data_IF_470847109785
#
_entry.id   IF_470847109785
#
_cell.length_a   1.000
_cell.length_b   1.000
_cell.length_c   1.000
_cell.angle_alpha   90.00
_cell.angle_beta   90.00
_cell.angle_gamma   90.00
#
_symmetry.space_group_name_H-M   'P 1'
#
loop_
_entity.id
_entity.type
_entity.pdbx_description
1 polymer ?
#
# COMPACT_ATOMS: atom_id res chain seq x y z
N UNK A 1 -22.76 -6.24 -27.81
CA UNK A 1 -23.28 -5.19 -27.50
C UNK A 1 -23.54 -4.37 -28.57
N UNK A 2 -22.18 -4.16 -29.34
CA UNK A 2 -22.03 -3.20 -30.65
C UNK A 2 -22.35 -4.19 -31.89
N UNK A 3 -21.91 -5.71 -31.39
CA UNK A 3 -22.29 -6.13 -32.90
C UNK A 3 -23.72 -6.79 -32.85
N UNK A 4 -24.57 -6.85 -32.01
CA UNK A 4 -25.91 -6.73 -31.67
C UNK A 4 -26.97 -5.70 -31.64
N UNK A 5 -25.97 -4.43 -32.07
CA UNK A 5 -27.01 -3.30 -32.26
C UNK A 5 -26.23 -2.47 -33.65
N UNK A 6 -25.31 -3.34 -34.06
CA UNK A 6 -25.53 -3.11 -35.57
C UNK A 6 -24.03 -1.31 -35.20
N UNK A 7 -23.69 -1.01 -34.49
CA UNK A 7 -23.25 0.09 -34.10
C UNK A 7 -21.12 0.08 -34.02
N UNK A 8 -20.65 0.60 -33.87
CA UNK A 8 -18.88 0.63 -34.18
C UNK A 8 -18.93 0.65 -32.17
N UNK A 9 -17.42 0.06 -32.20
CA UNK A 9 -17.50 -0.37 -30.61
C UNK A 9 -17.19 1.05 -29.95
N UNK A 10 -16.66 1.80 -30.54
CA UNK A 10 -16.44 3.28 -29.89
C UNK A 10 -17.39 3.69 -29.77
N UNK A 11 -18.39 3.84 -30.03
CA UNK A 11 -19.75 4.30 -29.77
C UNK A 11 -20.38 4.02 -28.51
N UNK A 12 -20.12 2.43 -28.11
CA UNK A 12 -20.75 2.06 -27.43
C UNK A 12 -19.49 2.41 -26.63
N UNK A 13 -18.39 2.40 -26.10
CA UNK A 13 -17.66 3.12 -24.91
C UNK A 13 -18.03 4.17 -25.05
N UNK A 14 -18.37 4.74 -25.43
CA UNK A 14 -18.64 6.64 -25.52
C UNK A 14 -19.62 6.57 -24.90
N UNK A 15 -20.85 6.02 -25.37
CA UNK A 15 -22.54 5.51 -24.28
C UNK A 15 -22.33 5.25 -22.94
N UNK A 16 -21.24 4.20 -22.97
CA UNK A 16 -21.28 3.58 -21.44
C UNK A 16 -20.55 4.55 -20.71
N UNK A 17 -19.42 5.30 -21.36
CA UNK A 17 -18.43 6.80 -20.55
C UNK A 17 -19.19 7.61 -20.19
N UNK A 18 -20.15 8.17 -21.12
CA UNK A 18 -21.23 9.67 -20.94
C UNK A 18 -20.94 10.16 -19.82
N UNK A 19 -21.21 9.71 -19.09
CA UNK A 19 -21.31 10.06 -17.73
C UNK A 19 -20.17 10.49 -16.98
N UNK A 20 -18.77 10.11 -17.44
CA UNK A 20 -17.34 10.70 -17.36
C UNK A 20 -17.30 12.22 -17.59
N UNK A 21 -18.32 12.69 -18.46
CA UNK A 21 -18.21 13.90 -19.03
C UNK A 21 -18.75 15.14 -17.85
N UNK A 22 -19.10 14.36 -16.82
CA UNK A 22 -20.16 15.26 -15.31
C UNK A 22 -18.62 15.15 -14.35
N UNK A 23 -17.74 13.94 -14.63
CA UNK A 23 -16.44 14.39 -13.53
C UNK A 23 -15.24 15.38 -14.15
N UNK A 24 -14.60 15.48 -13.26
CA UNK A 24 -13.25 16.01 -12.89
C UNK A 24 -12.64 15.75 -13.82
N UNK A 25 -12.15 15.78 -15.27
CA UNK A 25 -10.95 14.95 -15.85
C UNK A 25 -11.38 13.72 -16.72
N UNK A 26 -12.86 13.24 -16.47
CA UNK A 26 -13.33 12.48 -16.85
C UNK A 26 -13.25 12.37 -18.96
N UNK A 27 -13.55 13.68 -19.29
CA UNK A 27 -13.60 13.77 -20.99
C UNK A 27 -12.18 12.93 -21.47
N UNK A 28 -10.81 13.53 -20.95
CA UNK A 28 -9.77 12.69 -21.56
C UNK A 28 -9.52 11.42 -20.97
N UNK A 29 -10.43 11.35 -19.52
CA UNK A 29 -10.01 9.45 -19.20
C UNK A 29 -10.79 8.78 -20.15
N UNK A 30 -12.39 9.25 -20.55
CA UNK A 30 -12.88 8.55 -21.58
C UNK A 30 -12.08 8.03 -23.07
N UNK A 31 -11.44 9.58 -23.23
CA UNK A 31 -10.84 9.60 -24.55
C UNK A 31 -9.72 8.54 -24.77
N UNK A 32 -9.01 8.33 -23.45
CA UNK A 32 -7.80 7.50 -23.45
C UNK A 32 -8.41 5.90 -23.44
N UNK A 33 -8.96 5.51 -23.27
CA UNK A 33 -10.25 4.44 -22.88
C UNK A 33 -10.44 3.90 -24.47
N UNK A 34 -10.78 5.39 -24.85
CA UNK A 34 -11.10 4.62 -26.73
C UNK A 34 -9.94 4.68 -27.27
N UNK A 35 -8.99 5.63 -27.27
CA UNK A 35 -7.70 5.17 -28.13
C UNK A 35 -6.98 3.75 -27.65
N UNK A 36 -6.70 3.65 -26.34
CA UNK A 36 -6.62 2.05 -26.03
C UNK A 36 -7.78 0.88 -26.88
N UNK A 37 -8.95 1.17 -27.15
CA UNK A 37 -9.76 0.34 -27.68
C UNK A 37 -9.56 0.15 -29.23
N UNK A 38 -9.12 2.02 -29.69
CA UNK A 38 -8.80 1.91 -31.23
C UNK A 38 -7.10 1.28 -31.75
N UNK A 39 -6.63 1.30 -30.78
CA UNK A 39 -4.81 1.03 -31.27
C UNK A 39 -4.85 -0.80 -30.86
N UNK A 40 -6.19 -1.10 -30.00
CA UNK A 40 -6.66 -2.62 -30.36
C UNK A 40 -7.18 -3.19 -31.47
N UNK A 41 -8.22 -2.53 -31.65
CA UNK A 41 -8.96 -2.88 -33.37
C UNK A 41 -8.16 -2.84 -34.54
N UNK A 42 -7.16 -2.13 -34.44
CA UNK A 42 -6.73 -1.53 -35.58
C UNK A 42 -5.03 -1.89 -35.33
N UNK A 43 -4.92 -3.22 -34.59
CA UNK A 43 -3.69 -3.35 -34.06
C UNK A 43 -2.22 -2.69 -33.92
N UNK A 44 -2.58 -1.02 -33.41
CA UNK A 44 -1.79 -0.17 -33.17
C UNK A 44 -0.65 -0.79 -31.68
N UNK A 45 0.43 -1.23 -32.04
CA UNK A 45 0.88 -1.20 -30.74
C UNK A 45 1.28 -0.23 -30.02
N UNK A 46 2.20 1.20 -30.30
CA UNK A 46 2.66 2.37 -30.43
C UNK A 46 0.98 3.06 -29.24
N UNK A 47 0.15 3.08 -30.04
CA UNK A 47 -1.30 3.51 -29.59
C UNK A 47 -1.56 2.78 -28.11
N UNK A 48 -1.93 1.63 -27.97
CA UNK A 48 -2.32 1.10 -27.17
C UNK A 48 -0.85 1.45 -25.78
N UNK A 49 -0.26 1.12 -26.11
CA UNK A 49 1.37 1.63 -25.27
C UNK A 49 1.06 2.73 -24.84
N UNK A 50 1.27 3.57 -25.65
CA UNK A 50 0.71 5.26 -25.25
C UNK A 50 -0.32 5.20 -23.96
N UNK A 51 -2.24 4.86 -24.30
CA UNK A 51 -2.79 4.99 -23.64
C UNK A 51 -2.30 4.28 -22.36
N UNK A 52 -1.74 3.33 -21.98
CA UNK A 52 -1.71 2.33 -20.94
C UNK A 52 -0.21 3.69 -20.53
N UNK A 53 0.41 4.29 -20.98
CA UNK A 53 1.53 5.28 -20.26
C UNK A 53 1.00 6.06 -19.88
N UNK A 54 -0.55 7.00 -20.19
CA UNK A 54 -0.68 7.87 -19.68
C UNK A 54 -2.05 7.08 -18.47
N UNK A 55 -2.67 6.03 -18.79
CA UNK A 55 -2.99 5.67 -17.12
C UNK A 55 -1.95 5.17 -16.35
N UNK A 56 -1.25 4.99 -16.41
CA UNK A 56 0.10 4.71 -15.58
C UNK A 56 0.52 6.26 -15.04
N UNK A 57 0.00 7.65 -15.49
CA UNK A 57 0.68 8.60 -14.61
C UNK A 57 2.11 8.64 -15.62
N UNK A 58 2.41 8.04 -16.52
CA UNK A 58 4.19 7.97 -16.94
C UNK A 58 4.01 9.18 -18.04
N UNK A 59 3.64 10.36 -18.29
CA UNK A 59 3.29 11.36 -19.44
C UNK A 59 4.53 12.05 -18.53
N UNK A 60 5.06 12.77 -18.35
CA UNK A 60 6.00 14.39 -17.43
C UNK A 60 5.49 15.34 -18.59
N UNK A 61 5.15 15.46 -19.71
CA UNK A 61 4.54 16.44 -20.52
C UNK A 61 3.48 16.27 -20.91
N UNK A 62 2.68 17.40 -20.78
CA UNK A 62 1.04 17.61 -21.38
C UNK A 62 1.06 17.79 -23.06
N UNK A 63 2.34 18.63 -23.89
CA UNK A 63 2.65 18.04 -25.16
C UNK A 63 2.58 17.14 -25.91
N UNK A 64 3.60 16.18 -25.02
CA UNK A 64 3.56 14.44 -25.22
C UNK A 64 2.13 13.59 -25.12
N UNK A 65 1.54 14.07 -24.10
CA UNK A 65 0.69 13.16 -23.46
C UNK A 65 -0.91 13.57 -25.10
N UNK A 66 -0.72 15.17 -25.16
CA UNK A 66 -1.79 15.38 -26.44
C UNK A 66 -0.95 14.92 -27.59
N UNK A 67 0.03 14.90 -27.81
CA UNK A 67 0.93 14.45 -29.26
C UNK A 67 0.33 12.94 -29.55
N UNK A 68 0.35 12.29 -28.76
CA UNK A 68 0.60 10.64 -28.48
C UNK A 68 -0.87 10.51 -28.43
N UNK A 69 -2.18 11.17 -27.71
CA UNK A 69 -3.31 10.83 -27.43
C UNK A 69 -4.39 11.88 -27.57
N UNK A 70 -4.29 12.99 -27.71
CA UNK A 70 -4.93 13.80 -28.15
C UNK A 70 -5.41 14.56 -26.66
N UNK A 71 -5.22 14.08 -25.95
CA UNK A 71 -5.75 14.75 -24.34
C UNK A 71 -4.86 16.01 -23.83
N UNK A 72 -5.50 16.61 -22.99
CA UNK A 72 -5.06 18.04 -22.80
C UNK A 72 -3.99 18.08 -21.24
N UNK A 73 -4.73 16.56 -20.40
CA UNK A 73 -3.95 16.81 -19.28
C UNK A 73 -3.30 15.28 -19.01
N UNK A 74 -2.32 15.55 -18.29
CA UNK A 74 -1.49 13.97 -17.61
C UNK A 74 -1.77 14.01 -16.44
N UNK A 75 -1.47 12.53 -15.65
CA UNK A 75 -1.93 12.58 -13.78
C UNK A 75 -0.67 13.26 -13.38
N UNK A 76 -0.89 13.60 -12.53
CA UNK A 76 0.32 14.39 -11.69
C UNK A 76 -0.78 14.24 -10.12
N UNK A 77 0.38 15.30 -9.15
CA UNK A 77 0.00 15.09 -7.69
C UNK A 77 -1.06 15.87 -7.51
N UNK A 78 -1.28 16.63 -8.50
CA UNK A 78 -2.95 17.85 -7.90
C UNK A 78 -3.91 16.71 -8.45
N UNK A 79 -4.40 16.04 -9.33
CA UNK A 79 -5.29 15.29 -9.96
C UNK A 79 -5.52 13.74 -9.26
N UNK A 80 -4.13 12.88 -9.14
CA UNK A 80 -4.23 11.22 -9.16
C UNK A 80 -5.28 11.15 -8.34
N UNK A 81 -6.25 11.68 -7.24
CA UNK A 81 -7.42 11.20 -6.48
C UNK A 81 -8.16 11.30 -7.44
N UNK A 82 -8.52 12.18 -8.49
CA UNK A 82 -9.41 12.32 -9.54
C UNK A 82 -9.65 11.30 -9.93
N UNK A 83 -8.27 10.99 -10.51
CA UNK A 83 -8.34 9.62 -11.67
C UNK A 83 -8.39 8.83 -10.94
N UNK A 84 -8.09 8.42 -9.25
CA UNK A 84 -8.87 7.01 -8.91
C UNK A 84 -10.33 7.18 -8.70
N UNK A 85 -10.79 8.37 -8.37
CA UNK A 85 -12.45 8.29 -8.74
C UNK A 85 -12.69 7.83 -10.25
N UNK A 86 -12.46 8.32 -11.48
CA UNK A 86 -12.09 7.76 -12.93
C UNK A 86 -12.11 6.41 -12.97
N UNK A 87 -11.34 6.04 -12.50
CA UNK A 87 -11.10 4.54 -12.19
C UNK A 87 -11.88 3.77 -11.85
N UNK A 88 -12.17 3.78 -10.47
CA UNK A 88 -13.12 3.06 -9.68
C UNK A 88 -14.44 3.27 -10.45
N UNK A 89 -15.11 4.33 -11.37
CA UNK A 89 -16.23 4.47 -11.97
C UNK A 89 -15.75 3.57 -13.20
N UNK A 90 -14.68 3.58 -13.89
CA UNK A 90 -14.18 2.34 -15.09
C UNK A 90 -14.51 0.87 -14.58
N UNK A 91 -13.57 0.66 -13.67
CA UNK A 91 -14.33 -0.76 -13.05
C UNK A 91 -15.22 -0.87 -12.99
N UNK A 92 -16.46 -0.27 -12.59
CA UNK A 92 -17.58 -0.27 -12.55
C UNK A 92 -18.37 -0.52 -13.47
N UNK A 93 -18.48 0.11 -14.49
CA UNK A 93 -18.51 -0.22 -15.61
C UNK A 93 -18.21 -1.01 -16.53
N UNK A 94 -17.00 -1.56 -16.09
CA UNK A 94 -16.61 -2.74 -16.92
C UNK A 94 -17.53 -4.32 -16.13
N UNK A 95 -18.24 -4.03 -14.75
CA UNK A 95 -19.06 -5.12 -14.46
C UNK A 95 -18.39 -5.29 -13.26
N UNK A 96 -17.20 -4.69 -12.25
CA UNK A 96 -17.21 -4.98 -11.28
C UNK A 96 -17.87 -4.14 -10.30
N UNK A 97 -17.81 -4.11 -8.78
CA UNK A 97 -18.66 -3.48 -7.82
C UNK A 97 -17.85 -2.49 -7.10
N UNK A 98 -16.45 -2.18 -7.45
CA UNK A 98 -15.72 -0.81 -7.00
C UNK A 98 -14.39 -1.45 -7.33
N UNK A 99 -13.66 -0.27 -6.76
CA UNK A 99 -12.02 -0.07 -6.88
C UNK A 99 -11.79 -0.15 -5.18
N UNK A 100 -10.73 -1.00 -4.86
CA UNK A 100 -10.43 -0.85 -3.14
C UNK A 100 -8.61 -0.69 -3.63
N UNK A 101 -8.52 0.59 -3.02
CA UNK A 101 -6.58 1.04 -3.56
C UNK A 101 -6.10 1.02 -2.00
N UNK A 102 -4.88 -0.15 -2.18
CA UNK A 102 -4.12 -0.25 -1.01
C UNK A 102 -2.89 0.59 -0.90
N UNK A 103 -2.80 1.19 -0.11
CA UNK A 103 -1.34 2.10 -0.08
C UNK A 103 -0.43 1.55 0.79
N UNK A 104 0.68 0.60 1.23
CA UNK A 104 1.36 0.33 2.05
C UNK A 104 2.71 1.40 2.41
N UNK A 105 3.27 1.03 3.66
CA UNK A 105 4.21 1.76 3.83
C UNK A 105 4.33 3.42 4.02
N UNK A 106 3.08 3.68 4.48
CA UNK A 106 2.85 5.12 4.31
C UNK A 106 3.73 6.16 5.46
N UNK A 107 4.82 5.13 6.15
CA UNK A 107 6.02 6.03 7.37
C UNK A 107 6.95 6.27 6.06
N UNK A 108 6.89 6.03 4.76
CA UNK A 108 7.77 6.77 4.12
C UNK A 108 7.46 8.30 3.73
N UNK A 109 5.83 8.31 3.68
CA UNK A 109 5.58 10.20 4.24
C UNK A 109 6.12 10.69 5.58
N UNK A 110 6.80 9.74 6.00
CA UNK A 110 6.83 10.81 7.26
C UNK A 110 8.66 11.17 7.27
N UNK A 111 9.33 10.13 6.33
CA UNK A 111 10.61 10.30 5.92
C UNK A 111 11.25 10.99 5.30
N UNK A 112 9.90 12.00 4.80
CA UNK A 112 10.19 13.28 4.14
C UNK A 112 10.96 14.17 4.76
N UNK A 113 11.92 14.51 4.42
CA UNK A 113 12.63 15.79 5.42
C UNK A 113 11.78 17.19 5.14
N UNK A 114 11.44 17.57 3.33
CA UNK A 114 10.46 18.55 3.49
C UNK A 114 9.03 18.52 4.16
N UNK A 115 8.91 19.54 5.05
CA UNK A 115 7.94 19.77 5.51
C UNK A 115 6.57 20.59 4.32
N UNK A 116 7.38 20.99 3.60
CA UNK A 116 5.83 21.77 2.89
C UNK A 116 5.64 20.53 1.79
N UNK A 117 6.58 19.19 1.65
CA UNK A 117 6.23 18.21 0.48
C UNK A 117 5.29 17.42 1.55
N UNK A 118 5.57 17.04 2.92
CA UNK A 118 5.00 16.40 3.58
C UNK A 118 3.26 16.76 3.97
N UNK A 119 3.66 17.80 4.31
CA UNK A 119 1.74 18.81 4.56
C UNK A 119 1.01 18.92 2.99
N UNK A 120 1.49 19.07 1.97
CA UNK A 120 1.27 18.63 0.86
C UNK A 120 0.44 17.29 0.45
N UNK A 121 1.27 16.08 0.99
CA UNK A 121 1.07 14.59 0.80
C UNK A 121 -0.39 14.41 2.05
N UNK A 122 -0.10 15.12 3.29
CA UNK A 122 -1.31 14.95 4.25
C UNK A 122 -2.99 15.76 3.80
N UNK A 123 -2.89 16.62 2.97
CA UNK A 123 -3.50 17.55 2.51
C UNK A 123 -4.81 16.62 1.37
N UNK A 124 -3.30 15.78 0.61
CA UNK A 124 -4.00 14.45 -0.25
C UNK A 124 -4.71 13.43 0.82
N UNK A 125 -4.50 13.38 1.03
CA UNK A 125 -4.34 12.39 2.17
C UNK A 125 -6.02 12.82 3.07
N UNK A 126 -6.27 14.12 3.56
CA UNK A 126 -7.24 14.47 4.13
C UNK A 126 -9.00 14.75 3.67
N UNK A 127 -7.79 14.73 2.05
CA UNK A 127 -8.82 15.36 0.61
C UNK A 127 -9.73 13.66 0.44
N UNK A 128 -9.27 12.76 0.47
CA UNK A 128 -9.63 11.31 0.30
C UNK A 128 -10.04 10.65 1.39
N UNK A 129 -10.00 11.14 2.68
CA UNK A 129 -10.87 10.64 4.20
C UNK A 129 -12.09 11.49 4.14
N UNK A 130 -11.78 12.69 4.19
CA UNK A 130 -13.37 13.77 3.65
C UNK A 130 -13.98 13.27 3.28
N UNK A 131 -13.97 12.72 1.79
CA UNK A 131 -14.46 12.07 0.53
C UNK A 131 -15.45 10.94 1.03
N UNK A 132 -14.48 9.82 1.48
CA UNK A 132 -14.82 8.79 2.31
C UNK A 132 -16.06 8.58 3.24
N UNK A 133 -15.52 9.50 4.27
CA UNK A 133 -16.65 9.86 5.91
C UNK A 133 -17.76 10.55 4.88
N UNK A 134 -17.71 11.37 4.33
CA UNK A 134 -18.88 12.40 3.31
C UNK A 134 -19.69 11.29 2.92
N UNK A 135 -19.40 10.33 2.28
CA UNK A 135 -19.85 9.17 1.77
C UNK A 135 -20.13 9.61 0.19
N UNK A 136 -19.21 10.84 -0.29
CA UNK A 136 -19.21 11.37 -1.66
C UNK A 136 -18.17 10.14 -3.02
N UNK A 137 -17.43 9.11 -1.98
CA UNK A 137 -16.29 8.64 -2.91
C UNK A 137 -17.22 6.87 -2.89
N UNK A 138 -18.04 7.30 -4.20
CA UNK A 138 -19.00 6.06 -4.41
C UNK A 138 -17.88 4.68 -4.70
N UNK A 139 -18.25 3.79 -4.47
CA UNK A 139 -17.46 2.92 -5.34
C UNK A 139 -15.98 2.24 -5.23
N UNK A 140 -15.52 3.35 -4.33
CA UNK A 140 -13.79 3.25 -4.18
C UNK A 140 -13.63 3.39 -2.67
N UNK A 141 -12.60 2.62 -2.33
CA UNK A 141 -12.33 1.80 -0.98
C UNK A 141 -10.97 2.62 -0.76
N UNK A 142 -9.91 2.71 0.09
CA UNK A 142 -8.70 3.10 0.58
C UNK A 142 -8.58 2.54 1.76
N UNK A 143 -6.96 1.65 1.86
CA UNK A 143 -6.51 1.24 2.69
C UNK A 143 -5.11 1.67 3.31
N UNK A 144 -4.96 2.14 4.06
CA UNK A 144 -3.59 2.57 4.32
C UNK A 144 -3.15 2.04 5.87
N UNK A 145 -1.78 1.24 5.18
CA UNK A 145 -0.58 0.49 5.81
C UNK A 145 -0.03 1.95 6.70
N UNK A 146 0.54 1.89 7.64
CA UNK A 146 1.61 2.42 8.37
C UNK A 146 1.60 2.25 9.95
N UNK A 147 3.12 3.00 10.39
CA UNK A 147 3.48 2.62 11.31
C UNK A 147 3.07 3.47 12.72
N UNK A 148 2.87 2.33 13.98
CA UNK A 148 2.08 3.73 14.91
C UNK A 148 2.28 5.10 14.98
N UNK A 149 3.78 5.11 15.24
CA UNK A 149 4.81 6.42 15.11
C UNK A 149 4.18 7.74 14.05
N UNK A 150 4.03 7.02 12.29
CA UNK A 150 3.39 7.37 11.37
C UNK A 150 2.60 8.06 11.54
N UNK A 151 1.55 7.70 12.37
CA UNK A 151 0.44 7.75 12.69
C UNK A 151 -0.06 9.23 13.89
N UNK A 152 0.92 8.75 15.01
CA UNK A 152 0.51 9.38 16.33
C UNK A 152 1.82 10.67 16.75
N UNK A 153 2.52 10.57 15.86
CA UNK A 153 3.71 11.87 16.25
C UNK A 153 3.18 13.16 16.06
N UNK A 154 3.40 13.92 16.76
CA UNK A 154 2.70 15.09 16.75
C UNK A 154 3.49 16.21 16.20
N UNK A 155 5.02 15.84 15.69
CA UNK A 155 5.69 16.87 14.91
C UNK A 155 5.41 16.62 13.24
N UNK A 156 6.05 15.20 13.18
CA UNK A 156 5.95 15.02 11.45
C UNK A 156 5.18 13.80 11.10
N UNK A 157 4.34 12.94 12.58
CA UNK A 157 3.08 12.07 11.69
C UNK A 157 1.97 12.62 11.18
N UNK A 158 0.75 12.06 11.10
CA UNK A 158 -0.43 12.54 10.73
C UNK A 158 -1.09 13.60 11.88
N UNK A 159 -0.70 13.06 12.90
CA UNK A 159 -1.38 14.27 13.83
C UNK A 159 -0.62 15.03 13.85
N UNK A 160 0.34 15.33 13.58
CA UNK A 160 1.23 16.77 13.46
C UNK A 160 0.19 17.85 12.50
N UNK A 161 -0.91 17.53 11.94
CA UNK A 161 -1.86 18.26 11.10
C UNK A 161 -3.52 17.57 11.55
N UNK A 162 -3.83 19.17 12.52
CA UNK A 162 -4.66 18.61 13.46
C UNK A 162 -6.17 18.38 12.62
N UNK A 163 -6.15 18.81 11.77
CA UNK A 163 -7.67 18.38 10.47
C UNK A 163 -7.81 16.79 10.57
N UNK A 164 -6.49 16.09 10.48
CA UNK A 164 -5.91 14.73 10.16
C UNK A 164 -6.48 13.85 11.38
N UNK A 165 -5.48 14.54 12.24
CA UNK A 165 -5.77 14.08 14.11
C UNK A 165 -6.86 13.79 14.29
N UNK A 166 -7.72 14.99 14.50
CA UNK A 166 -9.40 15.30 14.75
C UNK A 166 -9.98 13.92 13.88
N UNK A 167 -10.26 13.67 12.81
CA UNK A 167 -10.28 12.63 11.90
C UNK A 167 -10.25 11.11 12.17
N UNK A 168 -8.96 10.99 12.55
CA UNK A 168 -8.14 9.48 12.74
C UNK A 168 -8.26 9.57 14.59
N UNK A 169 -8.47 10.23 15.45
CA UNK A 169 -8.58 10.29 16.82
C UNK A 169 -9.04 8.96 17.07
N UNK A 170 -8.21 8.27 17.79
CA UNK A 170 -9.16 7.05 18.58
C UNK A 170 -10.34 7.17 19.48
N UNK A 171 -10.97 6.71 19.64
CA UNK A 171 -12.25 6.64 20.51
C UNK A 171 -12.21 6.55 22.11
N UNK A 172 -12.53 7.75 22.76
CA UNK A 172 -11.93 7.57 23.83
C UNK A 172 -12.16 6.75 25.12
N UNK A 173 -13.08 5.95 24.63
CA UNK A 173 -13.89 4.62 25.33
C UNK A 173 -13.41 3.80 25.09
N UNK A 174 -12.83 3.15 23.83
CA UNK A 174 -12.25 2.26 23.33
C UNK A 174 -11.43 1.70 24.28
N UNK A 175 -11.20 1.69 25.60
CA UNK A 175 -9.79 1.33 26.52
C UNK A 175 -10.42 0.37 27.63
N UNK A 176 -9.04 -0.25 27.76
CA UNK A 176 -8.86 -1.64 28.73
C UNK A 176 -9.41 -2.84 28.12
N UNK A 177 -9.03 -2.93 26.75
CA UNK A 177 -9.07 -4.17 25.78
C UNK A 177 -10.43 -4.23 25.22
N UNK A 178 -11.85 -2.93 25.50
CA UNK A 178 -12.37 -2.57 24.49
C UNK A 178 -11.86 -1.94 22.80
N UNK A 179 -12.10 -3.32 21.78
CA UNK A 179 -12.20 -2.76 20.58
C UNK A 179 -12.89 -2.29 20.04
N UNK A 180 -12.80 -0.78 19.11
CA UNK A 180 -13.56 -0.08 18.29
C UNK A 180 -13.22 -0.38 17.24
N UNK A 181 -13.77 -1.45 16.22
CA UNK A 181 -13.82 -1.83 14.32
C UNK A 181 -14.36 -0.26 13.56
N UNK A 182 -15.09 0.01 14.21
CA UNK A 182 -15.94 1.30 13.51
C UNK A 182 -15.18 2.21 12.72
N UNK A 183 -14.55 2.54 14.01
CA UNK A 183 -13.52 4.12 13.65
C UNK A 183 -12.53 3.74 11.93
N UNK A 184 -11.90 4.73 11.54
CA UNK A 184 -10.97 4.56 10.53
C UNK A 184 -9.86 4.12 10.84
N UNK A 185 -9.57 3.92 12.19
CA UNK A 185 -8.41 3.43 11.91
C UNK A 185 -8.11 2.32 13.17
N UNK A 186 -7.59 1.19 12.41
CA UNK A 186 -7.46 -0.14 12.76
C UNK A 186 -6.07 -0.55 13.06
N UNK A 187 -5.71 -0.77 14.82
CA UNK A 187 -4.36 -1.04 15.06
C UNK A 187 -4.37 -2.86 14.75
N UNK A 188 -3.53 -2.93 14.65
CA UNK A 188 -2.94 -4.30 14.23
C UNK A 188 -1.75 -4.79 15.78
N UNK A 189 -2.74 -5.61 17.00
CA UNK A 189 -1.83 -5.73 17.70
C UNK A 189 -0.44 -6.67 17.58
N UNK A 190 0.76 -7.05 18.17
CA UNK A 190 1.29 -8.01 18.25
C UNK A 190 0.80 -9.24 18.43
N UNK A 191 1.75 -10.28 17.24
CA UNK A 191 1.06 -11.89 17.93
C UNK A 191 1.77 -12.08 18.98
N UNK A 192 0.81 -12.63 20.03
CA UNK A 192 0.80 -13.69 21.02
C UNK A 192 1.84 -14.61 21.20
N UNK A 193 2.40 -15.43 22.17
CA UNK A 193 3.13 -16.57 21.84
C UNK A 193 2.16 -17.42 21.51
N UNK A 194 0.88 -17.55 21.81
CA UNK A 194 -0.65 -18.35 21.21
C UNK A 194 -0.73 -18.29 19.88
N UNK A 195 -0.44 -16.87 19.56
CA UNK A 195 -1.02 -17.23 17.82
C UNK A 195 0.53 -17.25 17.21
N UNK A 196 1.25 -16.83 17.41
CA UNK A 196 2.31 -17.16 16.88
C UNK A 196 2.88 -19.03 16.40
N UNK A 197 2.73 -19.84 17.62
CA UNK A 197 1.93 -20.98 17.89
C UNK A 197 1.17 -22.05 16.93
N UNK A 198 -0.03 -21.34 16.64
CA UNK A 198 -1.06 -21.57 15.62
C UNK A 198 -0.60 -21.10 14.29
N UNK A 199 0.16 -19.84 13.87
CA UNK A 199 0.87 -19.34 13.02
C UNK A 199 1.67 -20.64 12.22
N UNK A 200 2.80 -21.12 13.14
CA UNK A 200 3.64 -22.29 12.58
C UNK A 200 3.56 -23.52 12.45
N UNK A 201 2.38 -24.33 13.24
CA UNK A 201 1.33 -25.09 13.20
C UNK A 201 0.73 -24.91 12.08
N UNK A 202 0.24 -23.82 11.64
CA UNK A 202 -0.48 -23.68 9.97
C UNK A 202 0.42 -23.57 9.11
N UNK A 203 1.46 -23.17 8.97
CA UNK A 203 2.50 -22.97 8.30
C UNK A 203 3.30 -24.36 7.84
N UNK A 204 3.65 -25.32 9.03
CA UNK A 204 3.91 -26.53 9.16
C UNK A 204 2.51 -27.52 8.11
N UNK A 205 1.30 -27.61 8.75
CA UNK A 205 0.20 -28.32 8.05
C UNK A 205 0.62 -27.83 6.16
N UNK A 206 0.49 -26.78 5.62
CA UNK A 206 0.81 -26.31 4.60
C UNK A 206 2.08 -26.80 3.48
N UNK A 207 3.42 -26.49 4.76
CA UNK A 207 4.67 -27.27 4.07
C UNK A 207 5.07 -28.63 3.79
N UNK A 208 4.44 -29.17 5.10
CA UNK A 208 4.34 -30.89 5.22
C UNK A 208 2.40 -31.67 5.62
N UNK A 209 2.21 -32.17 4.64
CA UNK A 209 1.27 -33.24 5.31
C UNK A 209 1.76 -34.02 5.88
N UNK A 210 2.34 -33.84 6.98
CA UNK A 210 2.53 -34.89 7.94
C UNK A 210 3.17 -34.11 9.29
N UNK A 211 2.22 -34.44 10.20
CA UNK A 211 2.90 -33.98 11.48
C UNK A 211 3.68 -35.09 12.35
N UNK A 212 4.02 -36.22 11.38
CA UNK A 212 4.99 -37.03 11.83
C UNK A 212 6.38 -37.02 12.16
N UNK A 213 7.04 -36.05 11.15
CA UNK A 213 8.11 -35.36 11.25
C UNK A 213 8.72 -34.07 12.26
N UNK A 214 7.62 -33.40 12.44
CA UNK A 214 7.78 -32.28 13.21
C UNK A 214 7.00 -32.46 13.96
N UNK A 215 6.57 -32.93 15.40
CA UNK A 215 5.70 -32.78 16.24
C UNK A 215 5.34 -31.14 17.05
N UNK A 216 4.20 -31.50 17.58
CA UNK A 216 3.91 -29.90 18.32
C UNK A 216 5.27 -29.93 19.46
N UNK A 217 5.81 -30.54 19.87
CA UNK A 217 6.88 -30.56 20.92
C UNK A 217 8.21 -29.39 20.26
N UNK A 218 8.54 -29.89 18.94
CA UNK A 218 9.24 -29.61 18.29
C UNK A 218 8.84 -27.84 17.87
N UNK A 219 7.91 -27.74 17.71
CA UNK A 219 7.54 -26.33 17.60
C UNK A 219 7.59 -25.95 18.91
N UNK A 220 7.62 -26.47 19.97
CA UNK A 220 7.68 -25.45 21.13
C UNK A 220 8.84 -25.24 21.69
N UNK A 221 9.74 -26.23 21.16
CA UNK A 221 11.44 -26.08 21.34
C UNK A 221 11.67 -25.00 20.49
N UNK A 222 11.44 -25.00 18.89
CA UNK A 222 11.77 -23.83 18.64
C UNK A 222 11.44 -22.67 18.97
N UNK A 223 10.19 -22.52 19.67
CA UNK A 223 9.52 -21.19 20.09
C UNK A 223 10.30 -21.07 21.12
N UNK A 224 10.87 -21.72 22.25
CA UNK A 224 11.89 -21.36 23.44
C UNK A 224 13.08 -21.22 23.04
N UNK A 225 13.64 -21.84 21.91
CA UNK A 225 14.71 -21.50 21.22
C UNK A 225 14.84 -19.95 20.75
N UNK A 226 13.92 -19.34 19.86
CA UNK A 226 14.05 -17.95 19.55
C UNK A 226 13.70 -17.31 20.78
N UNK A 227 12.55 -17.75 21.71
CA UNK A 227 12.18 -16.81 22.70
C UNK A 227 13.44 -16.31 23.57
N UNK A 228 14.13 -17.36 23.93
CA UNK A 228 15.58 -17.04 24.34
C UNK A 228 16.42 -16.35 24.05
N UNK A 229 16.69 -16.46 22.97
CA UNK A 229 18.48 -15.71 22.36
C UNK A 229 17.29 -14.49 21.61
N UNK A 230 16.08 -14.22 21.13
CA UNK A 230 15.82 -12.63 20.97
C UNK A 230 15.02 -12.12 21.80
N UNK A 231 14.42 -12.66 22.60
CA UNK A 231 14.00 -11.77 23.37
C UNK A 231 12.24 -11.36 23.14
N UNK A 232 11.58 -10.34 23.97
CA UNK A 232 10.35 -9.95 23.45
C UNK A 232 10.55 -9.32 21.99
N UNK A 233 11.71 -8.69 21.10
CA UNK A 233 11.82 -8.83 20.18
C UNK A 233 11.36 -9.73 19.10
N UNK A 234 11.23 -11.50 19.65
CA UNK A 234 11.01 -12.11 19.00
C UNK A 234 9.34 -12.00 18.08
N UNK A 235 8.62 -11.55 19.04
CA UNK A 235 6.98 -11.24 19.10
C UNK A 235 6.87 -10.06 17.72
N UNK A 236 7.65 -9.32 17.80
CA UNK A 236 7.82 -8.26 16.91
C UNK A 236 8.69 -8.81 15.48
N UNK A 237 8.97 -9.37 15.37
CA UNK A 237 9.25 -10.06 13.67
C UNK A 237 8.80 -11.28 13.34
N UNK A 238 8.03 -11.53 13.24
CA UNK A 238 6.90 -12.40 12.42
C UNK A 238 7.68 -12.87 11.33
N UNK A 239 8.07 -12.00 10.57
CA UNK A 239 8.84 -12.46 9.33
C UNK A 239 9.64 -13.35 9.03
N UNK A 240 10.69 -12.72 9.65
CA UNK A 240 11.89 -13.85 10.01
C UNK A 240 12.25 -14.97 10.61
N UNK A 241 10.99 -14.94 12.21
CA UNK A 241 10.84 -16.21 12.55
C UNK A 241 10.20 -17.46 11.85
N UNK A 242 8.98 -16.66 10.62
CA UNK A 242 8.94 -17.48 10.14
C UNK A 242 9.26 -18.60 8.64
N UNK A 243 10.17 -17.21 8.39
CA UNK A 243 11.33 -17.71 7.38
C UNK A 243 12.25 -18.53 7.78
N UNK A 244 12.58 -18.50 9.07
CA UNK A 244 13.98 -19.64 9.87
C UNK A 244 12.91 -20.72 9.96
N UNK A 245 11.92 -20.65 10.51
CA UNK A 245 11.06 -21.90 10.35
C UNK A 245 10.98 -22.33 9.50
N UNK A 246 10.55 -22.01 7.72
CA UNK A 246 10.40 -22.56 6.86
C UNK A 246 11.37 -23.09 6.08
N UNK A 247 12.58 -22.68 6.30
CA UNK A 247 13.90 -23.03 6.02
C UNK A 247 14.14 -24.51 6.92
N UNK A 248 13.80 -24.35 7.97
CA UNK A 248 14.21 -25.37 8.98
C UNK A 248 13.54 -26.84 8.47
N UNK A 249 12.18 -26.12 8.02
CA UNK A 249 11.33 -27.21 7.14
C UNK A 249 11.69 -27.91 6.33
N UNK A 250 12.22 -26.96 5.59
CA UNK A 250 12.72 -27.45 3.86
C UNK A 250 13.93 -28.58 4.14
N UNK A 251 14.97 -28.36 4.93
CA UNK A 251 16.21 -28.96 5.22
C UNK A 251 15.60 -30.45 5.58
N UNK A 252 15.07 -30.66 6.63
CA UNK A 252 14.37 -31.45 7.25
C UNK A 252 13.48 -32.77 5.91
N UNK A 253 13.05 -32.12 5.29
CA UNK A 253 12.40 -32.78 3.80
C UNK A 253 13.16 -33.51 3.45
N UNK A 254 14.42 -32.82 2.91
CA UNK A 254 15.77 -32.74 2.28
C UNK A 254 16.50 -34.25 2.73
N UNK A 255 16.58 -33.75 4.26
CA UNK A 255 17.80 -34.60 4.76
C UNK A 255 16.52 -35.90 5.43
N UNK A 256 16.22 -36.83 5.00
CA UNK A 256 15.69 -38.32 6.16
C UNK A 256 16.07 -38.84 6.72
N UNK A 257 16.11 -38.46 8.11
CA UNK A 257 17.71 -39.16 9.04
C UNK A 257 17.98 -37.87 9.95
N UNK A 258 18.17 -36.72 9.90
CA UNK A 258 19.01 -35.56 10.46
C UNK A 258 17.61 -35.21 11.50
N UNK A 259 17.95 -35.41 12.95
CA UNK A 259 17.07 -34.94 14.24
C UNK A 259 17.14 -33.19 14.22
N UNK A 260 15.44 -33.09 14.55
CA UNK A 260 15.14 -31.48 14.58
C UNK A 260 15.75 -31.37 15.36
N UNK A 261 16.23 -31.59 16.87
CA UNK A 261 16.93 -31.08 17.36
C UNK A 261 18.37 -30.80 17.67
N UNK A 262 18.78 -31.31 16.01
CA UNK A 262 20.34 -30.35 16.25
C UNK A 262 20.30 -29.57 15.46
N UNK A 263 19.11 -29.02 14.81
CA UNK A 263 18.96 -28.14 13.71
C UNK A 263 18.32 -26.84 14.70
N UNK A 264 17.99 -27.13 15.30
CA UNK A 264 16.72 -26.02 15.81
C UNK A 264 18.11 -25.23 16.78
N UNK A 265 18.78 -25.92 17.75
CA UNK A 265 19.96 -25.38 18.10
C UNK A 265 20.68 -24.34 17.38
N UNK A 266 20.83 -24.84 16.09
CA UNK A 266 21.45 -24.39 15.16
C UNK A 266 21.45 -22.61 14.29
N UNK A 267 19.55 -22.78 14.80
CA UNK A 267 18.94 -21.60 14.05
C UNK A 267 19.50 -20.37 14.67
N UNK A 268 19.60 -19.34 13.64
CA UNK A 268 20.41 -18.26 13.81
C UNK A 268 19.03 -17.44 13.46
N UNK A 269 17.74 -16.75 13.79
CA UNK A 269 17.12 -15.66 13.56
C UNK A 269 17.62 -14.02 13.76
N UNK A 270 17.89 -13.28 12.84
CA UNK A 270 18.10 -12.16 12.68
C UNK A 270 17.43 -11.28 13.32
N UNK A 271 17.48 -10.45 14.40
CA UNK A 271 16.64 -9.23 14.76
C UNK A 271 16.40 -8.19 13.70
N UNK A 272 14.86 -7.85 13.19
CA UNK A 272 14.67 -7.35 12.02
C UNK A 272 15.06 -6.16 13.49
N UNK A 273 15.83 -5.23 12.84
CA UNK A 273 15.46 -3.70 13.08
C UNK A 273 14.71 -3.15 11.84
N UNK A 274 13.79 -3.06 12.15
CA UNK A 274 12.59 -3.02 10.76
C UNK A 274 13.19 -1.50 10.17
N UNK A 275 11.87 -1.26 9.29
CA UNK A 275 12.46 -0.12 8.57
C UNK A 275 11.84 1.15 9.12
N UNK A 276 12.06 0.77 10.48
CA UNK A 276 11.86 1.60 11.63
C UNK A 276 12.52 3.22 11.26
N UNK A 277 12.11 4.27 11.42
CA UNK A 277 12.19 5.99 11.85
C UNK A 277 14.02 5.47 12.32
N UNK A 278 14.17 5.07 12.90
CA UNK A 278 15.56 4.97 13.52
C UNK A 278 17.28 5.71 12.67
N UNK A 279 17.12 6.14 11.56
CA UNK A 279 17.35 7.10 10.53
C UNK A 279 17.20 8.43 10.92
N UNK A 280 16.00 8.82 11.66
CA UNK A 280 15.67 9.96 11.69
C UNK A 280 15.71 10.21 12.92
N UNK A 281 16.85 11.05 13.10
CA UNK A 281 16.93 11.71 14.52
C UNK A 281 16.40 13.29 14.18
N UNK A 282 15.72 13.33 15.81
CA UNK A 282 14.56 14.62 15.99
C UNK A 282 15.54 15.44 16.18
N UNK A 283 16.02 16.22 15.28
CA UNK A 283 16.96 17.08 16.04
C UNK A 283 15.95 18.35 15.79
N UNK A 284 16.23 19.26 17.11
CA UNK A 284 14.75 20.42 17.44
C UNK A 284 15.79 21.77 16.53
N UNK A 285 14.63 21.99 15.39
CA UNK A 285 15.05 22.75 14.26
C UNK A 285 14.96 24.14 15.60
N UNK A 286 16.35 24.65 15.51
CA UNK A 286 16.08 25.79 16.26
C UNK A 286 15.63 27.08 15.85
N UNK A 287 14.57 28.46 15.92
CA UNK A 287 14.41 28.80 15.00
C UNK A 287 15.33 30.25 14.60
N UNK A 288 15.78 30.61 13.15
CA UNK A 288 16.31 31.51 12.45
C UNK A 288 17.79 31.36 12.57
N UNK A 289 18.48 30.97 11.25
CA UNK A 289 18.70 32.14 10.12
C UNK A 289 18.15 32.27 8.63
N UNK A 290 18.05 33.09 8.67
CA UNK A 290 17.97 33.26 6.62
C UNK A 290 18.80 33.14 6.46
N UNK A 291 19.03 32.68 5.17
CA UNK A 291 19.89 33.17 4.13
C UNK A 291 20.81 31.95 4.34
N UNK A 292 20.74 30.98 3.29
CA UNK A 292 21.68 30.48 2.14
C UNK A 292 21.32 29.45 1.23
N UNK A 293 21.66 29.38 -0.13
CA UNK A 293 21.22 29.04 -1.35
C UNK A 293 20.72 27.95 -1.40
N UNK A 294 19.66 27.31 -1.92
CA UNK A 294 19.62 25.94 -2.84
C UNK A 294 20.70 25.81 -4.02
N UNK A 295 21.29 24.27 -3.36
CA UNK A 295 22.40 24.18 -3.78
C UNK A 295 22.74 22.85 -4.42
N UNK A 296 21.34 22.34 -4.86
CA UNK A 296 20.85 21.35 -5.31
C UNK A 296 20.70 21.31 -6.82
N UNK A 297 21.47 21.83 -8.11
CA UNK A 297 20.63 22.18 -9.23
C UNK A 297 22.63 21.79 -9.97
N UNK A 298 22.74 20.61 -9.58
CA UNK A 298 23.63 20.12 -11.11
C UNK A 298 24.40 18.82 -11.08
N UNK A 299 23.12 17.97 -11.69
CA UNK A 299 23.52 16.48 -12.42
C UNK A 299 23.13 17.27 -14.08
N UNK A 300 24.39 16.72 -14.24
CA UNK A 300 25.41 16.76 -16.34
C UNK A 300 25.44 15.27 -16.16
N UNK A 301 25.29 14.74 -17.50
CA UNK A 301 25.70 13.86 -18.65
C UNK A 301 26.82 13.65 -18.52
#
# INVERSE_FOLDING_TARGET
EAESRLVQTGEIIRERLSHFEELTGGFDFAEVVRQYWLGHDSDDQELKTASLRWLRGEFSTRTDARKALGVRTIIDDANVYDQLKLMSEFVCAAGYKGLLVSLDEMVNLFKLTSSQARNANYEQLLRILNDVLQGTASHLGFLFGGTPEFLMNTRRGLYSYEALQSRLAENTFARNGLLDLSGPVLRLANLTPEDMFVLLSNVRNVAHNSAEQFPDSALEAFMFHCSNRIGEAYFRTPRNTVTAFVNLLAVLEQNPGTSWEDLVEAVEVPADGGDDLSDIEDVPQTPAEVGREDDLSSFRL
#
